data_IF_008642707142
#
_entry.id   IF_008642707142
#
_cell.length_a   1.000
_cell.length_b   1.000
_cell.length_c   1.000
_cell.angle_alpha   90.00
_cell.angle_beta   90.00
_cell.angle_gamma   90.00
#
_symmetry.space_group_name_H-M   'P 1'
#
loop_
_entity.id
_entity.type
_entity.pdbx_description
1 polymer ?
#
# COMPACT_ATOMS: atom_id res chain seq x y z
N UNK A 1 -2.20 12.25 8.24
CA UNK A 1 -1.17 12.26 7.30
C UNK A 1 -1.67 11.71 6.18
N UNK A 2 -1.38 12.76 5.19
CA UNK A 2 -2.09 12.66 3.85
C UNK A 2 -1.31 11.24 3.04
N UNK A 3 -2.11 10.02 2.41
CA UNK A 3 -1.63 9.29 1.89
C UNK A 3 -2.35 8.67 -0.04
N UNK A 4 -1.31 8.89 -0.51
CA UNK A 4 -1.70 8.92 -1.95
C UNK A 4 -1.15 7.39 -2.29
N UNK A 5 -2.25 7.03 -2.94
CA UNK A 5 -1.62 5.36 -3.49
C UNK A 5 -0.74 5.40 -4.84
N UNK A 6 0.13 4.57 -5.05
CA UNK A 6 1.01 4.40 -5.96
C UNK A 6 1.07 2.96 -6.80
N UNK A 7 1.17 3.32 -7.82
CA UNK A 7 1.24 1.89 -8.44
C UNK A 7 2.21 1.47 -8.49
N UNK A 8 3.17 0.34 -8.03
CA UNK A 8 4.16 -0.32 -7.88
C UNK A 8 4.43 -1.80 -8.53
N UNK A 9 5.77 -1.91 -9.02
CA UNK A 9 5.78 -3.17 -9.46
C UNK A 9 6.58 -3.56 -8.32
N UNK A 10 6.64 -5.31 -8.18
CA UNK A 10 7.82 -5.97 -7.28
C UNK A 10 8.84 -6.19 -7.71
N UNK A 11 9.88 -6.15 -7.54
CA UNK A 11 11.54 -5.79 -7.67
C UNK A 11 12.47 -6.97 -7.11
N UNK A 12 11.69 -7.80 -6.20
CA UNK A 12 12.20 -8.72 -6.26
C UNK A 12 12.31 -8.54 -4.18
N UNK A 13 13.15 -9.45 -3.36
CA UNK A 13 13.63 -9.15 -2.32
C UNK A 13 14.68 -8.23 -1.69
N UNK A 14 14.50 -7.43 -0.65
CA UNK A 14 16.06 -6.78 -0.07
C UNK A 14 15.71 -7.21 1.18
N UNK A 15 16.63 -7.22 1.82
CA UNK A 15 16.85 -7.75 3.42
C UNK A 15 15.86 -8.68 3.71
N UNK A 16 15.15 -9.67 3.42
CA UNK A 16 14.04 -10.35 3.70
C UNK A 16 12.88 -9.74 3.01
N UNK A 17 12.55 -8.54 2.77
CA UNK A 17 11.61 -7.31 2.93
C UNK A 17 11.21 -7.35 1.22
N UNK A 18 9.52 -7.84 0.73
CA UNK A 18 9.53 -7.40 -0.39
C UNK A 18 9.69 -5.65 -1.08
N UNK A 19 10.49 -5.58 -2.08
CA UNK A 19 11.30 -4.55 -2.88
C UNK A 19 10.02 -4.52 -4.17
N UNK A 20 9.65 -3.20 -3.47
CA UNK A 20 8.50 -2.51 -4.37
C UNK A 20 9.48 -1.35 -5.10
N UNK A 21 8.86 -1.22 -6.56
CA UNK A 21 9.17 0.40 -7.21
C UNK A 21 8.45 0.91 -7.67
N UNK A 22 7.69 2.24 -7.17
CA UNK A 22 7.04 3.03 -7.40
C UNK A 22 7.05 3.51 -9.12
N UNK A 23 6.26 2.96 -10.06
CA UNK A 23 5.90 3.34 -11.61
C UNK A 23 5.66 4.36 -11.76
N UNK A 24 5.79 4.95 -10.58
CA UNK A 24 5.22 6.78 -10.99
C UNK A 24 4.13 7.07 -11.21
N UNK A 25 2.94 6.21 -11.73
CA UNK A 25 1.34 6.28 -11.26
C UNK A 25 0.99 6.52 -9.97
N UNK A 26 0.65 7.48 -9.94
CA UNK A 26 -0.18 8.09 -8.89
C UNK A 26 -1.95 7.63 -8.85
N UNK A 27 -2.29 7.32 -7.77
CA UNK A 27 -3.86 6.99 -7.69
C UNK A 27 -4.73 8.16 -7.02
N UNK A 28 -5.53 7.32 -6.36
CA UNK A 28 -6.39 8.34 -5.36
C UNK A 28 -5.51 8.68 -4.49
N UNK A 29 -6.30 10.04 -4.12
CA UNK A 29 -5.17 10.87 -3.18
C UNK A 29 -6.24 10.75 -1.75
N UNK A 30 -5.81 10.67 -0.39
CA UNK A 30 -6.37 10.59 0.60
C UNK A 30 -6.04 11.29 1.83
N UNK A 31 -6.91 12.42 2.22
CA UNK A 31 -6.11 13.16 3.15
C UNK A 31 -5.81 12.39 4.51
N UNK A 32 -6.14 11.45 5.22
CA UNK A 32 -6.24 10.52 5.72
C UNK A 32 -6.00 9.15 5.23
N UNK A 33 -5.12 8.19 5.09
CA UNK A 33 -4.97 6.63 5.13
C UNK A 33 -6.03 6.03 6.01
N UNK A 34 -6.68 6.94 7.02
CA UNK A 34 -7.52 6.20 7.96
C UNK A 34 -9.41 6.51 7.20
N UNK A 35 -9.72 7.29 6.25
CA UNK A 35 -10.26 7.21 4.98
C UNK A 35 -10.58 5.84 4.61
N UNK A 36 -9.40 5.45 3.64
CA UNK A 36 -9.24 4.54 2.74
C UNK A 36 -9.79 3.38 3.68
N UNK A 37 -8.88 3.19 5.10
CA UNK A 37 -9.12 1.76 5.83
C UNK A 37 -10.58 1.80 6.57
N UNK A 38 -11.14 2.76 6.66
CA UNK A 38 -12.87 3.45 6.72
C UNK A 38 -13.56 2.67 5.64
N UNK A 39 -13.27 3.00 4.63
CA UNK A 39 -14.25 2.66 3.70
C UNK A 39 -13.90 1.18 3.10
N UNK A 40 -12.77 0.65 3.10
CA UNK A 40 -12.73 -0.69 2.87
C UNK A 40 -13.02 -1.89 4.38
N UNK A 41 -13.35 -1.18 6.08
CA UNK A 41 -13.88 -2.02 6.64
C UNK A 41 -15.47 -1.44 6.30
N UNK A 42 -16.07 -0.49 6.28
CA UNK A 42 -17.82 -0.39 5.38
C UNK A 42 -17.67 -1.26 4.38
N UNK A 43 -16.76 -1.64 3.42
CA UNK A 43 -16.84 -2.89 2.37
C UNK A 43 -17.08 -4.01 2.98
N UNK A 44 -16.99 -4.09 4.11
CA UNK A 44 -16.22 -5.86 4.78
C UNK A 44 -15.19 -6.45 3.96
N UNK A 45 -14.32 -5.53 4.12
CA UNK A 45 -12.77 -6.48 3.28
C UNK A 45 -11.86 -6.45 4.44
N UNK A 46 -11.83 -7.31 4.47
CA UNK A 46 -10.47 -8.14 5.46
C UNK A 46 -8.91 -6.81 5.21
N UNK A 47 -9.00 -6.14 5.44
CA UNK A 47 -7.07 -5.55 5.47
C UNK A 47 -6.14 -5.56 5.96
N UNK A 48 -4.92 -5.48 5.52
CA UNK A 48 -4.03 -6.22 6.73
C UNK A 48 -2.38 -5.10 6.20
N UNK A 49 -2.23 -4.45 7.57
CA UNK A 49 -0.90 -3.96 7.29
C UNK A 49 0.00 -4.64 7.20
N UNK A 50 1.20 -4.46 5.81
CA UNK A 50 1.95 -5.45 5.61
C UNK A 50 3.00 -4.27 5.24
N UNK A 51 3.02 -3.16 5.85
CA UNK A 51 4.23 -1.87 5.76
C UNK A 51 5.93 -2.39 6.03
N UNK A 52 5.65 -3.18 6.77
CA UNK A 52 6.70 -3.71 7.57
C UNK A 52 7.58 -4.72 6.82
N UNK A 53 6.95 -5.49 5.64
CA UNK A 53 7.04 -6.61 5.29
C UNK A 53 7.34 -6.06 3.85
N UNK A 54 7.48 -4.54 3.12
CA UNK A 54 7.76 -4.72 2.23
C UNK A 54 8.42 -3.21 1.94
N UNK A 55 9.50 -3.10 1.12
CA UNK A 55 10.20 -2.02 1.24
C UNK A 55 10.13 -0.72 -0.28
N UNK A 56 9.41 -0.05 -0.35
CA UNK A 56 9.15 0.94 -1.34
C UNK A 56 10.91 2.02 -1.55
N UNK A 57 10.81 1.62 -2.49
CA UNK A 57 12.63 2.01 -3.12
C UNK A 57 12.22 3.60 -3.66
N UNK A 58 12.85 4.65 -3.65
CA UNK A 58 12.39 6.12 -3.15
C UNK A 58 11.56 6.62 -2.43
N UNK A 59 10.90 5.91 -1.88
CA UNK A 59 9.90 6.62 -0.80
C UNK A 59 10.56 6.94 0.55
N UNK A 60 10.16 8.06 1.38
CA UNK A 60 10.92 8.37 2.81
C UNK A 60 10.00 7.75 3.81
N UNK A 61 8.53 7.69 3.78
CA UNK A 61 7.54 7.60 4.53
C UNK A 61 6.41 6.63 3.41
N UNK A 62 6.01 5.18 3.49
CA UNK A 62 5.19 4.79 2.93
C UNK A 62 4.04 3.66 3.51
N UNK A 63 2.88 3.31 3.37
CA UNK A 63 1.99 2.37 3.92
C UNK A 63 1.70 1.69 2.69
N UNK A 64 1.69 -0.03 3.34
CA UNK A 64 1.46 -1.10 2.53
C UNK A 64 0.18 -1.91 3.27
N UNK A 65 -0.64 -1.72 2.46
CA UNK A 65 -2.03 -2.86 2.81
C UNK A 65 -2.31 -3.76 1.86
N UNK A 66 -2.36 -5.04 2.50
CA UNK A 66 -2.86 -6.10 1.56
C UNK A 66 -3.93 -6.66 1.88
N UNK A 67 -5.50 -6.52 1.15
CA UNK A 67 -6.43 -6.86 1.07
C UNK A 67 -6.80 -7.78 0.52
N UNK A 68 -7.85 -8.86 1.25
CA UNK A 68 -7.79 -9.96 0.96
C UNK A 68 -9.68 -10.15 0.55
N UNK A 69 -9.74 -10.41 -1.01
CA UNK A 69 -10.77 -10.52 -1.89
C UNK A 69 -10.73 -11.53 -2.32
N UNK A 70 -11.68 -12.93 -1.92
CA UNK A 70 -11.93 -13.76 -1.80
C UNK A 70 -10.47 -14.81 -1.85
N UNK A 71 -10.23 -15.18 -2.56
CA UNK A 71 -8.86 -16.20 -3.14
C UNK A 71 -7.76 -15.16 -3.76
N UNK A 72 -8.13 -13.91 -4.18
CA UNK A 72 -7.02 -12.75 -4.48
C UNK A 72 -6.58 -12.21 -3.17
N UNK A 73 -5.26 -11.58 -3.29
CA UNK A 73 -4.71 -10.90 -2.19
C UNK A 73 -4.20 -9.67 -3.48
N UNK A 74 -5.18 -8.40 -3.45
CA UNK A 74 -4.46 -7.44 -3.47
C UNK A 74 -3.43 -6.29 -2.52
N UNK A 75 -2.32 -5.88 -3.12
CA UNK A 75 -1.80 -5.10 -2.53
C UNK A 75 -1.97 -3.61 -2.88
N UNK A 76 -2.14 -3.29 -1.94
CA UNK A 76 -1.98 -1.32 -2.21
C UNK A 76 -0.56 -0.54 -1.37
N UNK A 77 -0.13 0.36 -2.10
CA UNK A 77 0.76 0.53 -1.27
C UNK A 77 0.66 2.51 -1.21
N UNK A 78 0.63 3.48 -0.47
CA UNK A 78 0.75 4.94 -0.30
C UNK A 78 1.84 5.31 -0.34
N UNK A 79 1.95 6.47 -0.89
CA UNK A 79 3.20 7.73 -0.41
C UNK A 79 2.59 8.39 0.51
N UNK A 80 3.04 8.25 2.10
CA UNK A 80 2.82 9.15 3.10
C UNK A 80 4.03 9.96 2.41
N UNK A 81 2.97 11.88 2.65
CA UNK A 81 3.70 12.87 2.41
C UNK A 81 3.47 13.88 3.96
#
# INVERSE_FOLDING_TARGET
MPATEITVTAAGKLAGLDMLIPTGQEGAYFAHIQEWLTAKQQAKKAVRDVSTQVLVKGIKQWAAFQEKSGAKKTLTVFKIT
#
